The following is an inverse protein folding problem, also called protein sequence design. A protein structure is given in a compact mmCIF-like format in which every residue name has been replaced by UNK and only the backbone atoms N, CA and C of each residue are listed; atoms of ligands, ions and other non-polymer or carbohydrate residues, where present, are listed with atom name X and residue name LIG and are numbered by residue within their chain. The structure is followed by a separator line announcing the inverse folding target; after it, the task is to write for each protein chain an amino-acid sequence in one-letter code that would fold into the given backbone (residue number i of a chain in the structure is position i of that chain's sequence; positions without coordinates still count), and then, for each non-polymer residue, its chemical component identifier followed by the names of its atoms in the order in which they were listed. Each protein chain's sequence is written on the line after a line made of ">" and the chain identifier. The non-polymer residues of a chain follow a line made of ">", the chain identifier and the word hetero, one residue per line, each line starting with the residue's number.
data_IF_117597762693
#
_entry.id   IF_117597762693
#
_cell.length_a   1.000
_cell.length_b   1.000
_cell.length_c   1.000
_cell.angle_alpha   90.00
_cell.angle_beta   90.00
_cell.angle_gamma   90.00
#
_symmetry.space_group_name_H-M   'P 1'
#
loop_
_entity.id
_entity.type
_entity.pdbx_description
1 polymer ?
#
# COMPACT_ATOMS: atom_id res chain seq x y z
N UNK A 1 11.49 4.80 -9.16
CA UNK A 1 11.26 3.36 -8.65
C UNK A 1 12.84 3.06 -8.23
N UNK A 2 13.55 3.06 -8.24
CA UNK A 2 15.20 2.57 -7.48
C UNK A 2 14.74 3.18 -5.85
N UNK A 3 14.55 4.76 -5.82
CA UNK A 3 14.49 5.50 -4.46
C UNK A 3 13.19 4.30 -3.69
N UNK A 4 11.90 4.47 -4.53
CA UNK A 4 10.49 3.57 -3.76
C UNK A 4 11.32 2.17 -3.54
N UNK A 5 11.40 1.58 -3.65
CA UNK A 5 12.40 0.22 -3.41
C UNK A 5 13.40 0.16 -2.05
N UNK A 6 13.83 1.44 -1.99
CA UNK A 6 15.03 1.78 -0.93
C UNK A 6 14.24 2.00 0.23
N UNK A 7 13.12 2.77 -0.20
CA UNK A 7 11.75 3.57 0.84
C UNK A 7 11.22 1.95 1.45
N UNK A 8 10.53 1.32 0.18
CA UNK A 8 9.83 0.17 0.88
C UNK A 8 11.23 -0.90 1.83
N UNK A 9 11.87 -1.13 1.69
CA UNK A 9 12.71 -1.87 1.95
C UNK A 9 13.16 -1.15 3.54
N UNK A 10 13.44 0.24 3.75
CA UNK A 10 13.60 0.57 5.12
C UNK A 10 12.25 0.49 5.88
N UNK A 11 11.13 0.99 5.41
CA UNK A 11 9.74 0.73 5.86
C UNK A 11 9.73 -0.64 6.29
N UNK A 12 9.88 -1.40 5.59
CA UNK A 12 9.78 -3.25 6.07
C UNK A 12 10.62 -3.38 7.14
N UNK A 13 11.60 -2.88 7.72
CA UNK A 13 12.28 -3.18 8.58
C UNK A 13 11.86 -2.36 9.62
N UNK A 14 11.29 -0.85 9.30
CA UNK A 14 10.87 -0.03 10.67
C UNK A 14 9.34 -0.77 11.02
N UNK A 15 8.26 -1.65 10.09
CA UNK A 15 7.52 -1.38 10.52
C UNK A 15 7.87 -3.63 11.72
N UNK A 16 8.87 -4.18 11.00
CA UNK A 16 8.97 -5.60 11.86
C UNK A 16 9.34 -4.83 13.31
N UNK A 17 10.23 -3.70 13.48
CA UNK A 17 10.63 -3.48 14.62
C UNK A 17 10.49 -2.73 15.31
N UNK A 18 9.66 -1.92 14.98
CA UNK A 18 9.42 -0.09 15.66
C UNK A 18 7.71 -0.39 16.13
N UNK A 19 7.20 -0.74 14.93
CA UNK A 19 5.29 -0.23 14.36
C UNK A 19 4.91 -1.41 13.84
N UNK A 20 4.04 -1.92 14.76
CA UNK A 20 2.99 -2.95 14.16
C UNK A 20 1.85 -2.68 13.58
N UNK A 21 2.55 -1.84 12.53
CA UNK A 21 1.44 -1.66 11.44
C UNK A 21 1.88 -1.76 9.67
N UNK A 22 1.24 -2.28 8.78
CA UNK A 22 1.67 -2.71 8.22
C UNK A 22 1.97 -1.71 6.88
N UNK A 23 3.28 -0.88 7.03
CA UNK A 23 3.35 0.49 6.42
C UNK A 23 3.87 -0.11 4.64
N UNK A 24 4.30 -1.15 4.81
CA UNK A 24 4.98 -1.38 3.44
C UNK A 24 3.30 -1.71 2.56
N UNK A 25 2.39 -2.46 2.99
CA UNK A 25 0.64 -2.35 2.30
C UNK A 25 0.33 -1.49 2.11
N UNK A 26 0.38 -0.45 2.87
CA UNK A 26 -0.34 0.99 3.22
C UNK A 26 0.61 2.02 2.35
N UNK A 27 1.62 1.73 1.91
CA UNK A 27 2.09 2.96 1.12
C UNK A 27 1.92 2.34 -0.40
N UNK A 28 1.96 0.73 -0.56
CA UNK A 28 1.43 0.38 -2.07
C UNK A 28 -0.02 0.79 -2.21
N UNK A 29 -0.85 0.46 -1.25
CA UNK A 29 -2.15 0.82 -1.71
C UNK A 29 -2.33 2.34 -1.99
N UNK A 30 -1.68 3.01 -1.29
CA UNK A 30 -2.00 4.81 -1.24
C UNK A 30 -1.06 4.95 -2.90
N UNK A 31 -0.34 4.23 -3.46
CA UNK A 31 0.52 4.41 -4.97
C UNK A 31 -0.64 3.96 -5.81
N UNK A 32 -0.62 2.62 -5.32
CA UNK A 32 -1.90 2.02 -6.50
C UNK A 32 -3.07 2.84 -6.82
N UNK A 33 -3.48 3.52 -5.75
CA UNK A 33 -4.79 4.59 -5.86
C UNK A 33 -4.30 5.44 -6.63
N UNK A 34 -2.90 6.22 -6.76
CA UNK A 34 -2.99 7.14 -7.46
C UNK A 34 -2.04 6.93 -8.83
N UNK A 35 -1.73 5.43 -8.93
CA UNK A 35 -1.29 5.35 -10.29
C UNK A 35 -1.33 4.07 -10.91
N UNK A 36 -1.86 3.46 -11.45
CA UNK A 36 -2.37 2.08 -11.74
C UNK A 36 -1.22 1.86 -13.02
N UNK A 37 -0.49 1.03 -12.12
CA UNK A 37 0.69 0.26 -13.17
C UNK A 37 0.92 -1.09 -12.58
N UNK A 38 1.06 -1.81 -13.34
CA UNK A 38 1.67 -3.41 -13.09
C UNK A 38 3.07 -3.49 -12.07
N UNK A 39 3.84 -2.43 -12.22
CA UNK A 39 4.53 -2.43 -11.34
C UNK A 39 4.62 -2.75 -9.91
N UNK A 40 3.51 -2.17 -9.74
CA UNK A 40 2.92 -2.08 -7.87
C UNK A 40 2.60 -3.58 -7.91
N UNK A 41 1.98 -4.76 -8.89
CA UNK A 41 1.57 -5.71 -8.25
C UNK A 41 2.72 -6.47 -8.58
N UNK A 42 4.41 -6.60 -9.36
CA UNK A 42 4.90 -6.72 -8.76
C UNK A 42 6.04 -6.65 -7.65
N UNK A 43 5.73 -5.22 -6.85
CA UNK A 43 6.43 -5.30 -5.95
C UNK A 43 5.61 -5.57 -4.34
N UNK A 44 4.12 -5.54 -4.07
CA UNK A 44 3.09 -6.47 -3.89
C UNK A 44 3.46 -7.60 -3.33
N UNK A 45 3.80 -8.72 -4.45
CA UNK A 45 4.06 -10.01 -4.37
C UNK A 45 5.76 -9.83 -3.60
N UNK A 46 6.60 -9.12 -4.38
CA UNK A 46 7.81 -9.20 -3.52
C UNK A 46 8.54 -8.85 -2.38
N UNK A 47 7.76 -7.62 -1.60
CA UNK A 47 7.55 -7.25 -0.80
C UNK A 47 7.19 -8.48 0.39
N UNK A 48 5.64 -8.85 -0.23
CA UNK A 48 4.95 -9.89 0.59
C UNK A 48 5.85 -11.46 1.21
N UNK A 49 6.75 -11.69 -0.10
CA UNK A 49 7.55 -12.58 0.26
C UNK A 49 8.92 -11.81 1.19
N UNK A 50 9.08 -10.81 1.11
CA UNK A 50 9.92 -10.04 1.95
C UNK A 50 9.52 -10.16 3.48
N UNK A 51 8.61 -9.49 3.40
CA UNK A 51 8.10 -9.30 5.16
C UNK A 51 7.57 -10.77 5.85
N UNK A 52 7.30 -11.47 4.79
CA UNK A 52 6.67 -12.78 5.15
C UNK A 52 7.83 -13.38 5.96
N UNK A 53 9.23 -13.30 5.06
CA UNK A 53 10.65 -13.91 5.93
C UNK A 53 10.98 -13.13 6.52
N UNK A 54 10.91 -11.38 6.95
CA UNK A 54 11.28 -11.27 7.98
C UNK A 54 10.62 -11.61 9.46
N UNK A 55 9.36 -12.08 9.30
CA UNK A 55 8.20 -11.93 10.58
C UNK A 55 7.93 -13.69 10.34
N UNK A 56 9.04 -13.94 9.87
CA UNK A 56 9.35 -15.94 10.19
C UNK A 56 7.45 -16.44 9.41
N UNK A 57 6.86 -15.84 9.19
CA UNK A 57 5.38 -16.22 8.44
C UNK A 57 5.57 -17.31 7.07
N UNK A 58 4.30 -17.64 6.63
CA UNK A 58 4.19 -18.27 5.25
C UNK A 58 4.78 -17.74 4.22
N UNK A 59 5.71 -17.61 3.49
CA UNK A 59 6.26 -16.77 2.83
C UNK A 59 5.44 -16.62 1.21
N UNK A 60 4.49 -17.66 1.21
CA UNK A 60 4.02 -17.86 0.16
C UNK A 60 2.32 -17.08 0.19
N UNK A 61 1.34 -17.17 1.64
CA UNK A 61 0.49 -16.61 1.90
C UNK A 61 0.10 -15.02 2.27
N UNK A 62 0.75 -14.53 2.47
CA UNK A 62 1.27 -12.91 2.56
C UNK A 62 1.29 -12.49 1.24
N UNK A 63 1.96 -12.77 0.35
CA UNK A 63 2.25 -12.56 -0.83
C UNK A 63 1.10 -12.67 -2.02
N UNK A 64 0.33 -13.54 -1.34
CA UNK A 64 -1.16 -13.29 -2.34
C UNK A 64 -1.89 -12.47 -1.42
N UNK A 65 -2.22 -12.44 -0.02
CA UNK A 65 -2.92 -11.19 0.21
C UNK A 65 -2.38 -10.25 -0.09
N UNK A 66 -1.02 -9.47 -0.48
CA UNK A 66 -0.83 -8.71 -1.04
C UNK A 66 -1.40 -7.66 -2.11
N UNK A 67 -0.75 -9.06 -3.50
CA UNK A 67 -1.33 -9.12 -4.61
C UNK A 67 -2.97 -8.76 -4.55
N UNK A 68 -3.39 -9.49 -3.99
CA UNK A 68 -5.15 -9.13 -4.06
C UNK A 68 -5.75 -8.00 -3.88
N UNK A 69 -5.37 -7.46 -2.38
CA UNK A 69 -5.37 -6.26 -2.03
C UNK A 69 -4.85 -5.11 -2.93
N UNK A 70 -3.62 -4.97 -3.20
CA UNK A 70 -3.19 -4.20 -4.75
C UNK A 70 -3.78 -4.16 -5.38
N UNK A 71 -4.34 -5.28 -6.31
CA UNK A 71 -5.48 -5.35 -7.30
C UNK A 71 -6.94 -5.02 -7.25
N UNK A 72 -7.13 -4.78 -6.45
CA UNK A 72 -8.65 -4.61 -5.97
C UNK A 72 -8.40 -2.95 -5.49
N UNK A 73 -7.46 -2.55 -5.49
CA UNK A 73 -7.13 -0.80 -5.44
C UNK A 73 -6.65 -0.39 -6.73
N UNK A 74 -6.07 -1.33 -7.59
CA UNK A 74 -6.01 -0.83 -8.80
C UNK A 74 -6.89 -0.78 -9.96
N UNK A 75 -8.15 -1.82 -9.03
CA UNK A 75 -9.54 -1.71 -9.82
C UNK A 75 -10.25 -0.34 -9.13
N UNK A 76 -10.47 -0.53 -8.56
CA UNK A 76 -11.18 1.17 -7.33
C UNK A 76 -10.85 1.87 -7.78
N UNK A 77 -9.34 2.61 -8.14
CA UNK A 77 -8.99 3.65 -8.49
C UNK A 77 -8.98 3.57 -9.75
N UNK A 78 -9.54 3.00 -10.47
CA UNK A 78 -10.10 3.27 -12.18
C UNK A 78 -11.32 4.06 -12.37
N UNK A 79 -12.39 4.01 -10.47
CA UNK A 79 -13.42 4.38 -10.88
C UNK A 79 -13.05 6.07 -11.18
N UNK A 80 -14.62 6.74 -11.07
CA UNK A 80 -14.74 8.35 -11.43
C UNK A 80 -14.95 8.47 -9.71
N UNK A 81 -14.85 8.08 -8.89
CA UNK A 81 -15.22 8.22 -7.16
C UNK A 81 -13.67 8.21 -6.84
N UNK A 82 -12.35 7.93 -7.22
CA UNK A 82 -10.85 7.93 -6.80
C UNK A 82 -10.27 9.15 -6.89
N UNK A 83 -11.67 9.95 -7.62
CA UNK A 83 -10.99 11.67 -7.90
C UNK A 83 -10.69 12.21 -6.44
N UNK A 84 -11.67 11.43 -5.56
CA UNK A 84 -11.86 12.41 -3.94
C UNK A 84 -10.87 11.51 -3.55
N UNK A 85 -9.23 12.10 -2.92
CA UNK A 85 -8.46 11.86 -2.35
C UNK A 85 -9.14 11.66 -0.89
N UNK A 86 -9.90 11.72 -0.25
CA UNK A 86 -10.62 11.27 1.08
C UNK A 86 -11.01 9.65 1.19
N UNK A 87 -11.71 9.31 -0.16
CA UNK A 87 -12.02 7.95 -0.40
C UNK A 87 -10.93 7.00 0.10
N UNK A 88 -9.58 7.45 0.59
CA UNK A 88 -8.66 6.78 0.64
C UNK A 88 -8.84 6.37 2.18
N UNK A 89 -9.49 6.99 2.36
CA UNK A 89 -9.53 6.76 4.18
C UNK A 89 -11.00 5.24 4.68
N UNK A 90 -11.76 5.79 3.73
CA UNK A 90 -12.93 4.38 4.15
C UNK A 90 -12.39 2.90 3.58
N UNK A 91 -11.79 3.47 2.21
CA UNK A 91 -11.08 2.04 1.21
C UNK A 91 -9.97 1.10 2.02
N UNK A 92 -8.97 2.34 2.90
CA UNK A 92 -7.86 1.30 3.49
C UNK A 92 -8.78 0.61 4.95
N UNK A 93 -9.83 1.48 5.42
CA UNK A 93 -10.38 0.41 6.55
C UNK A 93 -11.10 -0.60 6.31
N UNK A 94 -11.03 -0.61 5.32
CA UNK A 94 -12.21 -2.33 4.01
C UNK A 94 -10.88 -3.00 4.08
N UNK A 95 -9.96 -2.45 3.35
CA UNK A 95 -8.59 -3.34 2.88
C UNK A 95 -7.91 -4.65 4.13
N UNK A 96 -7.61 -3.26 5.47
CA UNK A 96 -6.91 -3.33 6.23
C UNK A 96 -7.84 -4.24 7.65
N UNK A 97 -9.30 -4.08 6.71
CA UNK A 97 -10.38 -5.25 7.97
C UNK A 97 -10.21 -6.15 7.55
N UNK A 98 -10.03 -6.25 5.88
CA UNK A 98 -10.17 -8.03 4.76
C UNK A 98 -9.13 -8.37 5.68
N UNK A 99 -7.27 -7.46 5.60
CA UNK A 99 -6.17 -8.42 5.62
C UNK A 99 -6.52 -8.99 7.30
N UNK A 100 -6.89 -8.37 8.51
CA UNK A 100 -6.90 -8.91 9.96
C UNK A 100 -7.80 -9.82 9.60
N UNK A 101 -8.78 -9.75 9.07
CA UNK A 101 -10.17 -11.01 8.91
C UNK A 101 -9.53 -12.34 8.56
N UNK A 102 -8.27 -12.06 7.16
CA UNK A 102 -7.83 -13.14 6.91
C UNK A 102 -6.79 -14.12 7.61
N UNK A 103 -5.91 -13.21 8.14
CA UNK A 103 -5.00 -13.19 9.46
C UNK A 103 -5.58 -13.92 10.52
N UNK A 104 -6.46 -13.43 10.58
CA UNK A 104 -7.30 -14.01 12.28
C UNK A 104 -8.06 -15.58 11.99
N UNK A 105 -8.36 -15.67 10.81
CA UNK A 105 -8.91 -16.94 10.59
C UNK A 105 -7.92 -18.06 9.92
N UNK A 106 -7.16 -17.53 9.78
CA UNK A 106 -5.70 -18.78 9.56
C UNK A 106 -5.06 -19.08 11.14
N UNK A 107 -5.30 -17.88 12.00
CA UNK A 107 -4.78 -18.37 13.08
C UNK A 107 -3.35 -17.36 13.21
N UNK A 108 -2.73 -16.86 12.21
CA UNK A 108 -1.39 -16.05 12.53
C UNK A 108 -1.42 -14.41 13.15
N UNK A 109 -2.45 -14.15 13.71
CA UNK A 109 -2.94 -13.03 14.49
C UNK A 109 -4.16 -12.60 14.73
N UNK A 110 -4.42 -12.35 16.07
CA UNK A 110 -5.52 -11.37 16.56
C UNK A 110 -6.16 -10.74 16.18
N UNK A 111 -7.64 -10.68 16.43
CA UNK A 111 -7.94 -9.56 15.36
C UNK A 111 -7.69 -8.16 16.05
N UNK A 112 -7.04 -6.99 15.66
CA UNK A 112 -6.38 -6.13 16.45
C UNK A 112 -7.24 -4.59 15.46
N UNK A 113 -7.99 -4.34 15.89
CA UNK A 113 -8.73 -2.89 15.75
C UNK A 113 -8.80 -1.88 15.64
N UNK A 114 -7.36 -1.50 16.77
CA UNK A 114 -6.71 -0.44 16.65
C UNK A 114 -5.96 0.03 15.43
N UNK A 115 -5.14 -1.24 15.33
CA UNK A 115 -4.41 -1.09 14.23
C UNK A 115 -4.82 -0.55 12.98
N UNK A 116 -6.36 -1.32 12.80
CA UNK A 116 -6.92 -0.76 11.37
C UNK A 116 -6.89 0.80 11.72
N UNK A 117 -7.79 1.31 12.68
CA UNK A 117 -7.80 3.01 12.95
C UNK A 117 -6.64 3.65 12.52
N UNK A 118 -5.30 3.13 12.84
CA UNK A 118 -4.40 3.69 12.72
C UNK A 118 -3.52 3.60 11.44
N UNK A 119 -3.85 2.93 11.09
CA UNK A 119 -3.50 2.86 9.18
C UNK A 119 -4.23 3.61 8.00
N UNK A 120 -5.64 3.35 9.01
CA UNK A 120 -6.57 4.35 8.09
C UNK A 120 -5.94 5.86 8.35
N UNK A 121 -5.72 6.12 9.57
CA UNK A 121 -5.33 7.48 9.97
C UNK A 121 -4.48 7.81 9.13
N UNK A 122 -3.24 7.18 8.74
CA UNK A 122 -1.97 7.27 8.26
C UNK A 122 -2.44 7.57 7.26
N UNK A 123 -3.26 6.90 6.45
CA UNK A 123 -3.22 6.59 4.93
C UNK A 123 -3.49 8.13 4.31
N UNK A 124 -4.25 8.81 4.95
CA UNK A 124 -4.10 10.39 4.61
C UNK A 124 -2.72 10.73 4.00
N UNK A 125 -2.17 11.19 5.42
CA UNK A 125 -0.79 11.67 5.17
C UNK A 125 0.09 10.89 4.23
N UNK A 126 0.00 9.97 4.22
CA UNK A 126 0.47 8.65 3.30
C UNK A 126 0.21 9.57 1.82
N UNK A 127 -0.62 9.22 1.99
CA UNK A 127 -1.16 9.49 0.04
C UNK A 127 -0.26 10.69 -0.50
N UNK A 128 -0.36 11.88 0.40
CA UNK A 128 -0.04 13.00 -0.03
C UNK A 128 1.46 12.81 -0.37
N UNK A 129 2.14 12.24 0.85
CA UNK A 129 3.33 12.31 0.38
C UNK A 129 4.36 11.67 -0.70
N UNK A 130 3.19 10.32 -0.81
CA UNK A 130 3.44 9.52 -2.28
C UNK A 130 2.61 10.74 -3.42
N UNK A 131 1.77 10.94 -3.27
CA UNK A 131 1.29 12.50 -4.44
C UNK A 131 2.56 13.03 -4.59
N UNK A 132 2.57 13.88 -3.72
CA UNK A 132 4.06 15.06 -3.74
C UNK A 132 5.40 14.47 -4.01
N UNK A 133 5.22 12.84 -3.74
CA UNK A 133 6.85 12.16 -4.62
C UNK A 133 6.49 12.07 -6.31
N UNK A 134 5.38 11.62 -6.86
CA UNK A 134 5.20 11.14 -7.94
C UNK A 134 4.72 12.31 -8.19
N UNK A 135 4.62 13.66 -8.20
CA UNK A 135 4.52 14.60 -8.86
C UNK A 135 5.76 15.06 -9.37
N UNK A 136 6.52 14.87 -8.14
CA UNK A 136 8.32 15.40 -8.57
C UNK A 136 9.11 14.58 -9.80
N UNK A 137 8.06 13.28 -10.09
CA UNK A 137 9.25 12.52 -11.02
C UNK A 137 8.37 12.34 -12.37
N UNK A 138 7.09 12.93 -12.16
CA UNK A 138 6.99 12.79 -13.45
C UNK A 138 6.99 14.26 -14.12
N UNK A 139 7.47 14.08 -15.28
CA UNK A 139 8.05 15.36 -16.14
C UNK A 139 7.22 15.60 -16.95
N UNK A 140 6.38 16.79 -16.28
CA UNK A 140 5.20 17.12 -17.47
C UNK A 140 5.97 17.69 -18.87
N UNK A 141 5.90 17.16 -19.65
CA UNK A 141 6.32 17.41 -20.44
C UNK A 141 5.60 18.97 -21.09
N UNK A 142 6.90 19.99 -21.17
CA UNK A 142 6.55 21.70 -20.89
C UNK A 142 5.27 21.51 -21.99
N UNK A 143 4.47 22.25 -21.86
CA UNK A 143 3.10 23.26 -22.24
C UNK A 143 3.85 23.21 -23.21
N UNK A 144 3.97 22.84 -24.98
CA UNK A 144 4.22 23.95 -25.82
C UNK A 144 3.26 24.37 -26.36
N UNK A 145 3.49 26.36 -25.73
CA UNK A 145 2.73 26.85 -26.24
C UNK A 145 2.92 26.88 -27.89
N UNK A 146 2.65 26.68 -28.45
CA UNK A 146 2.66 26.84 -29.97
C UNK A 146 2.11 28.47 -30.15
N UNK A 147 3.04 29.05 -30.30
CA UNK A 147 3.06 30.41 -30.65
C UNK A 147 3.63 30.24 -32.24
#
# INVERSE_FOLDING_TARGET
>A
MKILIIILIITSFIQTTIFSIDLVLLILICRSYIKSDRTNLYLAFAFGIFISHLNLASIGFHSLIYLILVEVTEILSKLRLASNPLLIVPLTFFLFAFDQLINSMLGQSTFEFSKIILSCLLSLPILFLVRLWEERFIVRKGIKLKI
#
